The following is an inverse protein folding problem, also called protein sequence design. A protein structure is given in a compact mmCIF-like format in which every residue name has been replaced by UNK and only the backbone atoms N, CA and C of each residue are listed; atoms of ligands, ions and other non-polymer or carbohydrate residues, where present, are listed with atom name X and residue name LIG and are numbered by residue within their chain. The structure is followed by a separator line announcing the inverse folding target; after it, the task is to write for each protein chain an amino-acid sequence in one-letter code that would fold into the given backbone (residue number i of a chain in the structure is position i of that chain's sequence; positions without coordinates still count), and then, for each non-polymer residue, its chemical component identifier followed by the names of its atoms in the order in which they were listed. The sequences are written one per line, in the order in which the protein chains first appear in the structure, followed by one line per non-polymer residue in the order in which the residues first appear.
data_IF_726460600618
#
_entry.id   IF_726460600618
#
_cell.length_a   1.000
_cell.length_b   1.000
_cell.length_c   1.000
_cell.angle_alpha   90.00
_cell.angle_beta   90.00
_cell.angle_gamma   90.00
#
_symmetry.space_group_name_H-M   'P 1'
#
loop_
_entity.id
_entity.type
_entity.pdbx_description
1 polymer ?
#
# COMPACT_ATOMS: atom_id res chain seq x y z
N UNK A 1 -14.82 7.80 18.27
CA UNK A 1 -14.38 8.92 17.47
C UNK A 1 -13.50 9.51 18.33
N UNK A 2 -12.38 9.39 18.19
CA UNK A 2 -11.38 9.87 19.14
C UNK A 2 -10.80 11.31 18.20
N UNK A 3 -10.33 12.49 19.31
CA UNK A 3 -10.14 14.07 18.88
C UNK A 3 -8.53 13.39 17.75
N UNK A 4 -7.88 12.55 18.00
CA UNK A 4 -6.35 12.45 17.53
C UNK A 4 -6.93 12.02 16.05
N UNK A 5 -7.81 11.14 15.63
CA UNK A 5 -8.57 10.60 14.39
C UNK A 5 -8.67 11.85 13.33
N UNK A 6 -9.06 12.83 13.61
CA UNK A 6 -9.96 13.94 12.85
C UNK A 6 -8.06 15.12 12.57
N UNK A 7 -6.80 14.84 13.46
CA UNK A 7 -6.10 15.42 13.78
C UNK A 7 -4.77 14.85 12.80
N UNK A 8 -5.06 12.94 12.77
CA UNK A 8 -4.30 12.79 11.41
C UNK A 8 -4.76 12.77 10.27
N UNK A 9 -6.10 13.00 10.12
CA UNK A 9 -6.55 13.29 9.07
C UNK A 9 -6.60 14.70 8.17
N UNK A 10 -6.56 15.58 9.51
CA UNK A 10 -5.78 16.82 9.04
C UNK A 10 -4.38 16.69 8.91
N UNK A 11 -3.36 15.85 9.29
CA UNK A 11 -1.87 16.16 8.61
C UNK A 11 -2.17 15.55 6.89
N UNK A 12 -2.78 13.90 7.29
CA UNK A 12 -2.74 13.39 5.41
C UNK A 12 -3.32 14.80 4.28
N UNK A 13 -4.74 15.49 4.93
CA UNK A 13 -4.62 16.29 3.90
C UNK A 13 -3.66 17.15 3.62
N UNK A 14 -2.76 17.63 4.64
CA UNK A 14 -1.75 18.86 4.43
C UNK A 14 -0.38 18.30 3.48
N UNK A 15 -0.18 16.61 3.65
CA UNK A 15 0.87 15.88 3.03
C UNK A 15 0.08 15.96 1.74
N UNK A 16 -1.30 16.09 0.92
CA UNK A 16 -1.61 15.90 -0.13
C UNK A 16 -1.12 17.53 -1.13
N UNK A 17 -0.69 18.15 -0.39
CA UNK A 17 -0.05 19.99 -0.74
C UNK A 17 0.77 19.94 -0.86
N UNK A 18 1.35 18.54 -0.12
CA UNK A 18 3.37 18.68 -0.01
C UNK A 18 3.48 19.33 1.11
N UNK A 19 2.75 19.48 2.05
CA UNK A 19 3.56 19.70 3.52
C UNK A 19 4.82 18.64 4.31
N UNK A 20 6.00 19.15 3.83
CA UNK A 20 7.24 18.21 4.44
C UNK A 20 6.68 18.29 6.13
N UNK A 21 6.28 19.15 7.05
CA UNK A 21 6.10 19.13 8.24
C UNK A 21 5.16 18.43 9.08
N UNK A 22 3.98 18.44 8.17
CA UNK A 22 2.70 17.43 8.29
C UNK A 22 3.12 15.91 7.96
N UNK A 23 3.92 15.77 7.03
CA UNK A 23 4.43 14.62 6.93
C UNK A 23 5.31 13.83 7.98
N UNK A 24 6.16 14.80 8.34
CA UNK A 24 7.02 14.39 9.46
C UNK A 24 6.36 13.58 11.01
N UNK A 25 5.05 14.63 11.25
CA UNK A 25 4.26 14.41 12.46
C UNK A 25 3.41 13.49 12.32
N UNK A 26 3.33 12.84 10.72
CA UNK A 26 2.13 11.34 10.65
C UNK A 26 3.05 10.65 10.27
N UNK A 27 4.23 10.32 10.19
CA UNK A 27 5.45 9.46 10.19
C UNK A 27 6.01 9.23 11.63
N UNK A 28 6.37 10.16 12.47
CA UNK A 28 6.67 9.98 13.75
C UNK A 28 5.84 9.64 14.59
N UNK A 29 4.17 9.36 14.43
CA UNK A 29 3.16 9.04 15.17
C UNK A 29 2.59 7.60 14.43
N UNK A 30 3.16 7.67 13.21
CA UNK A 30 2.07 5.82 13.11
C UNK A 30 3.27 5.35 12.35
N UNK A 31 4.65 5.19 12.42
CA UNK A 31 6.10 4.10 11.83
C UNK A 31 6.05 3.43 13.14
N UNK A 32 5.65 3.30 14.82
CA UNK A 32 5.40 2.18 15.26
C UNK A 32 4.66 1.02 14.87
N UNK A 33 3.34 1.46 14.79
CA UNK A 33 2.01 0.70 14.14
C UNK A 33 2.49 -0.07 12.98
N UNK A 34 3.24 0.30 12.13
CA UNK A 34 3.15 -0.16 10.89
C UNK A 34 4.49 -0.74 11.02
N UNK A 35 5.50 -0.65 11.73
CA UNK A 35 6.90 -1.34 12.11
C UNK A 35 6.23 -2.90 12.72
N UNK A 36 5.07 -2.45 13.91
CA UNK A 36 4.72 -3.60 14.51
C UNK A 36 3.91 -4.46 13.53
N UNK A 37 3.06 -4.42 12.30
CA UNK A 37 2.49 -4.71 11.33
C UNK A 37 3.59 -5.65 10.53
N UNK A 38 4.46 -4.78 9.91
CA UNK A 38 5.87 -5.47 9.10
C UNK A 38 6.46 -6.41 9.89
N UNK A 39 7.07 -6.24 11.07
CA UNK A 39 7.68 -7.44 11.50
C UNK A 39 6.91 -8.43 12.17
N UNK A 40 5.32 -8.81 12.02
CA UNK A 40 4.54 -9.78 11.77
C UNK A 40 5.43 -10.97 10.76
N UNK A 41 5.34 -10.41 9.79
CA UNK A 41 6.03 -11.39 8.54
C UNK A 41 7.53 -11.59 8.71
N UNK A 42 8.34 -10.47 8.60
CA UNK A 42 9.69 -9.75 8.69
C UNK A 42 10.40 -9.04 9.87
N UNK A 43 10.68 -10.57 10.77
CA UNK A 43 10.96 -9.90 11.75
C UNK A 43 12.53 -9.21 11.67
N UNK A 44 13.54 -9.50 10.82
CA UNK A 44 14.56 -8.89 10.63
C UNK A 44 14.62 -7.38 10.48
N UNK A 45 15.11 -6.75 11.37
CA UNK A 45 15.46 -5.12 12.26
C UNK A 45 15.80 -4.49 10.80
N UNK A 46 16.37 -4.66 10.25
CA UNK A 46 16.85 -4.13 8.78
C UNK A 46 16.28 -3.98 7.75
N UNK A 47 15.47 -4.91 7.43
CA UNK A 47 14.75 -5.33 5.82
C UNK A 47 13.35 -4.74 6.61
N UNK A 48 12.40 -5.08 7.85
CA UNK A 48 11.16 -4.34 8.49
C UNK A 48 11.85 -2.92 8.25
N UNK A 49 12.76 -1.50 8.97
CA UNK A 49 12.71 -0.59 9.21
C UNK A 49 12.93 -0.22 7.58
N UNK A 50 13.42 -0.79 6.18
CA UNK A 50 13.45 0.05 5.27
C UNK A 50 12.22 -0.43 4.48
N UNK A 51 11.05 -1.66 4.46
CA UNK A 51 10.12 -1.57 4.57
C UNK A 51 8.95 -0.49 4.70
N UNK A 52 9.08 -0.19 5.76
CA UNK A 52 8.62 1.10 6.81
C UNK A 52 8.64 2.56 6.14
N UNK A 53 10.22 2.57 5.91
CA UNK A 53 10.38 4.09 5.24
C UNK A 53 10.04 3.76 3.78
N UNK A 54 9.78 2.70 2.93
CA UNK A 54 9.35 2.57 1.84
C UNK A 54 7.73 3.13 1.94
N UNK A 55 6.91 2.33 2.80
CA UNK A 55 5.98 2.63 2.91
C UNK A 55 5.18 3.98 2.99
N UNK A 56 6.11 4.73 3.99
CA UNK A 56 5.52 5.96 3.60
C UNK A 56 6.09 7.13 3.08
N UNK A 57 7.47 6.69 2.12
CA UNK A 57 7.23 7.26 0.73
C UNK A 57 6.14 6.87 -0.17
N UNK A 58 4.89 5.89 -0.20
CA UNK A 58 4.41 5.42 -1.00
C UNK A 58 2.73 6.25 -0.47
N UNK A 59 2.58 5.89 1.18
CA UNK A 59 1.78 7.05 1.73
C UNK A 59 1.65 8.44 1.17
N UNK A 60 3.04 9.24 1.30
CA UNK A 60 3.01 10.59 0.77
C UNK A 60 2.69 10.78 -0.79
N UNK A 61 2.94 9.92 -2.09
CA UNK A 61 2.42 9.95 -3.02
C UNK A 61 0.71 9.53 -3.41
N UNK A 62 0.39 8.77 -2.33
CA UNK A 62 -0.87 8.50 -2.18
C UNK A 62 -1.99 9.95 -1.86
N UNK A 63 -1.74 10.19 -1.11
CA UNK A 63 -2.16 11.35 -0.33
C UNK A 63 -1.68 12.76 -1.26
N UNK A 64 -0.85 12.57 -2.10
CA UNK A 64 -0.30 14.03 -2.94
C UNK A 64 -1.70 13.47 -4.48
N UNK A 65 -1.98 12.52 -4.89
CA UNK A 65 -2.81 12.03 -5.73
C UNK A 65 -4.33 12.08 -5.51
N UNK A 66 -4.59 11.52 -4.39
CA UNK A 66 -5.59 10.94 -4.19
C UNK A 66 -6.51 12.15 -3.02
N UNK A 67 -6.91 13.59 -2.89
CA UNK A 67 -7.31 13.86 -1.88
C UNK A 67 -8.40 13.29 -0.92
N UNK A 68 -9.00 12.11 -1.23
CA UNK A 68 -9.70 11.25 -0.58
C UNK A 68 -8.56 10.19 0.34
N UNK A 69 -7.46 10.49 0.63
CA UNK A 69 -6.91 9.44 0.94
C UNK A 69 -6.81 9.93 2.73
N UNK A 70 -7.72 8.57 2.95
CA UNK A 70 -7.86 8.61 4.68
C UNK A 70 -9.62 9.25 4.71
N UNK A 71 -10.27 9.21 3.65
CA UNK A 71 -11.44 10.21 4.07
C UNK A 71 -12.67 9.10 4.49
N UNK A 72 -13.00 8.20 4.33
CA UNK A 72 -13.87 6.95 4.50
C UNK A 72 -13.90 6.15 4.34
N UNK A 73 -13.70 4.45 4.96
CA UNK A 73 -14.52 4.73 6.23
C UNK A 73 -13.61 3.17 7.60
N UNK A 74 -11.94 3.21 6.64
CA UNK A 74 -10.98 2.76 7.50
C UNK A 74 -9.77 3.69 7.98
N UNK A 75 -9.92 4.05 9.41
CA UNK A 75 -9.05 4.52 10.44
C UNK A 75 -7.49 4.46 9.38
N UNK A 76 -7.21 6.17 9.10
CA UNK A 76 -5.72 6.10 8.73
C UNK A 76 -4.97 5.61 9.08
N UNK A 77 -4.69 5.23 10.70
CA UNK A 77 -3.73 4.45 10.93
C UNK A 77 -3.74 2.79 10.04
N UNK A 78 -4.95 2.50 10.33
CA UNK A 78 -5.56 0.60 9.54
C UNK A 78 -5.20 0.55 8.12
N UNK A 79 -5.16 1.63 7.59
CA UNK A 79 -4.60 1.44 6.20
C UNK A 79 -3.51 1.26 6.20
N UNK A 80 -2.67 2.79 6.65
CA UNK A 80 -1.70 2.09 6.84
C UNK A 80 -0.52 0.91 7.34
N UNK A 81 -1.59 0.50 7.91
CA UNK A 81 -0.88 -1.07 8.86
C UNK A 81 -1.46 -2.00 7.67
N UNK A 82 -1.92 -1.97 6.75
CA UNK A 82 -2.21 -2.85 5.89
C UNK A 82 -1.63 -2.79 4.45
N UNK A 83 -1.30 -1.31 4.20
CA UNK A 83 -0.17 -1.56 3.45
C UNK A 83 1.33 -1.89 3.81
N UNK A 84 1.71 -1.25 5.08
CA UNK A 84 2.90 -1.98 5.57
C UNK A 84 2.79 -3.31 5.75
N UNK A 85 1.68 -4.29 6.26
CA UNK A 85 1.88 -5.79 6.51
C UNK A 85 1.73 -6.70 4.98
N UNK A 86 1.02 -5.99 4.15
CA UNK A 86 1.11 -6.01 2.80
C UNK A 86 2.60 -6.38 1.77
N UNK A 87 3.69 -4.77 2.41
CA UNK A 87 4.76 -4.69 1.55
C UNK A 87 5.66 -5.78 2.59
N UNK A 88 5.60 -5.88 3.69
CA UNK A 88 6.23 -7.15 4.49
C UNK A 88 5.92 -8.10 4.40
N UNK A 89 5.16 -8.84 3.79
CA UNK A 89 4.71 -10.08 2.99
C UNK A 89 5.55 -10.46 1.71
N UNK A 90 5.56 -9.16 0.99
CA UNK A 90 5.87 -8.95 -0.72
C UNK A 90 7.44 -9.02 0.30
N UNK A 91 8.01 -8.48 0.60
CA UNK A 91 9.26 -8.45 0.94
C UNK A 91 9.88 -9.95 1.49
N UNK A 92 9.39 -10.06 2.42
CA UNK A 92 9.31 -11.38 2.75
C UNK A 92 9.54 -12.83 1.46
N UNK A 93 8.65 -12.19 0.64
CA UNK A 93 8.39 -13.83 -0.09
C UNK A 93 9.87 -13.38 -1.38
N UNK A 94 9.91 -11.77 -1.60
CA UNK A 94 11.39 -11.59 -2.29
C UNK A 94 12.67 -11.95 -2.26
N UNK A 95 12.86 -12.20 -0.41
CA UNK A 95 13.84 -12.68 -0.10
C UNK A 95 13.97 -14.18 -0.25
N UNK A 96 13.18 -14.55 0.34
CA UNK A 96 12.86 -16.33 0.38
C UNK A 96 12.84 -16.73 -0.96
N UNK A 97 12.55 -15.92 -1.77
CA UNK A 97 12.89 -16.55 -3.57
C UNK A 97 14.48 -16.13 -3.58
N UNK A 98 14.85 -14.89 -3.47
CA UNK A 98 16.58 -14.80 -3.66
C UNK A 98 17.41 -15.84 -3.06
N UNK A 99 16.79 -16.52 -1.61
CA UNK A 99 17.52 -17.98 -1.09
C UNK A 99 17.15 -18.85 -1.47
N UNK A 100 16.41 -19.03 -2.64
CA UNK A 100 16.10 -20.22 -3.15
C UNK A 100 15.36 -21.08 -2.18
N UNK A 101 14.22 -20.51 -1.04
CA UNK A 101 13.57 -21.19 -0.25
C UNK A 101 12.16 -21.27 -0.63
N UNK A 102 11.72 -20.58 -1.52
CA UNK A 102 10.67 -20.60 -2.30
C UNK A 102 10.44 -21.65 -3.33
N UNK A 103 9.51 -22.85 -3.38
CA UNK A 103 9.16 -23.66 -4.92
C UNK A 103 8.94 -22.91 -6.01
N UNK A 104 9.72 -22.95 -7.17
CA UNK A 104 9.07 -22.23 -8.35
C UNK A 104 7.20 -22.24 -8.40
N UNK A 105 6.26 -23.15 -7.96
CA UNK A 105 5.10 -23.31 -8.42
C UNK A 105 4.20 -22.26 -7.61
N UNK A 106 5.21 -22.22 -5.91
CA UNK A 106 4.60 -20.87 -4.97
C UNK A 106 5.25 -19.85 -5.52
N UNK A 107 6.36 -19.28 -6.45
CA UNK A 107 6.69 -17.97 -7.00
C UNK A 107 5.95 -17.83 -7.86
N UNK A 108 5.30 -18.50 -9.32
CA UNK A 108 4.56 -18.13 -10.11
C UNK A 108 2.90 -17.76 -9.19
N UNK A 109 2.31 -18.71 -8.44
CA UNK A 109 1.39 -18.39 -7.64
C UNK A 109 1.32 -16.66 -7.26
N UNK A 110 2.46 -16.65 -6.17
CA UNK A 110 2.45 -15.22 -5.86
C UNK A 110 2.48 -14.08 -6.57
N UNK A 111 3.28 -13.85 -7.88
CA UNK A 111 2.67 -13.10 -8.61
C UNK A 111 1.81 -13.11 -9.49
N UNK A 112 1.21 -14.00 -9.86
CA UNK A 112 0.05 -13.90 -10.22
C UNK A 112 -1.10 -13.36 -9.31
N UNK A 113 -0.91 -13.54 -8.33
CA UNK A 113 -1.56 -12.81 -7.57
C UNK A 113 -1.86 -11.47 -7.39
N UNK A 114 0.02 -11.53 -7.14
CA UNK A 114 0.04 -9.62 -6.99
C UNK A 114 -0.17 -8.69 -7.84
N UNK A 115 -0.05 -9.54 -9.19
CA UNK A 115 -0.61 -8.56 -10.25
C UNK A 115 -2.35 -8.82 -10.54
N UNK A 116 -2.82 -9.79 -10.28
CA UNK A 116 -4.66 -10.08 -9.75
C UNK A 116 -4.98 -8.85 -8.91
N UNK A 117 -4.59 -8.79 -7.92
CA UNK A 117 -5.04 -7.49 -7.19
C UNK A 117 -5.04 -6.56 -7.62
N UNK A 118 -3.55 -5.72 -7.79
CA UNK A 118 -3.33 -4.52 -8.39
C UNK A 118 -4.27 -4.38 -9.80
N UNK A 119 -4.14 -5.32 -10.54
CA UNK A 119 -5.53 -5.55 -11.59
C UNK A 119 -6.74 -5.08 -11.25
N UNK A 120 -7.24 -5.70 -10.29
CA UNK A 120 -8.67 -5.53 -9.88
C UNK A 120 -8.77 -4.12 -9.17
N UNK A 121 -7.84 -3.53 -8.06
CA UNK A 121 -8.02 -2.75 -7.99
C UNK A 121 -7.84 -1.52 -8.86
N UNK A 122 -6.88 -1.12 -9.73
CA UNK A 122 -6.80 -0.40 -10.88
C UNK A 122 -8.29 -0.28 -11.72
N UNK A 123 -8.77 -1.77 -11.73
CA UNK A 123 -10.27 -2.02 -12.58
C UNK A 123 -11.36 -1.00 -11.60
N UNK A 124 -11.63 -1.49 -10.32
CA UNK A 124 -12.44 -0.17 -9.92
C UNK A 124 -12.51 1.04 -9.95
N UNK A 125 -11.08 1.29 -9.21
CA UNK A 125 -10.67 2.93 -9.19
C UNK A 125 -11.21 3.80 -11.03
N UNK A 126 -10.85 2.98 -11.84
CA UNK A 126 -10.79 3.58 -13.23
C UNK A 126 -11.75 3.08 -13.90
N UNK A 127 -13.23 2.40 -13.69
CA UNK A 127 -14.30 2.26 -13.33
C UNK A 127 -15.24 2.95 -13.14
N UNK A 128 -15.11 3.58 -11.46
CA UNK A 128 -15.44 4.85 -10.61
C UNK A 128 -15.03 5.97 -11.10
N UNK A 129 -13.99 6.27 -12.12
CA UNK A 129 -13.39 7.81 -12.64
C UNK A 129 -14.11 7.79 -14.03
N UNK A 130 -14.81 7.03 -14.94
CA UNK A 130 -15.54 6.81 -15.91
C UNK A 130 -16.50 6.85 -15.97
N UNK A 131 -16.85 7.07 -14.77
CA UNK A 131 -18.80 6.96 -14.55
C UNK A 131 -19.60 5.54 -15.07
N UNK A 132 -18.50 4.50 -14.98
CA UNK A 132 -18.65 2.83 -15.67
C UNK A 132 -18.72 2.56 -16.94
N UNK A 133 -18.39 4.23 -17.74
CA UNK A 133 -18.47 4.13 -19.50
C UNK A 133 -16.93 4.13 -19.77
N UNK A 134 -16.44 3.18 -20.39
CA UNK A 134 -15.40 2.69 -21.04
C UNK A 134 -14.73 1.47 -20.86
N UNK A 135 -14.91 0.33 -20.56
CA UNK A 135 -13.96 -0.84 -20.90
C UNK A 135 -13.16 -1.15 -22.19
N UNK A 136 -12.02 -0.83 -22.44
CA UNK A 136 -11.38 -0.64 -23.56
C UNK A 136 -11.52 -2.31 -23.63
N UNK A 137 -12.61 -2.67 -24.91
CA UNK A 137 -12.68 -3.68 -25.30
C UNK A 137 -11.55 -4.65 -25.45
N UNK A 138 -11.03 -5.63 -24.79
CA UNK A 138 -10.00 -6.26 -24.64
C UNK A 138 -10.04 -7.14 -26.58
N UNK A 139 -8.92 -7.07 -26.99
CA UNK A 139 -9.18 -7.32 -28.32
C UNK A 139 -8.91 -8.74 -28.18
N UNK A 140 -9.90 -9.74 -28.94
CA UNK A 140 -10.15 -11.04 -29.17
C UNK A 140 -8.66 -11.64 -29.42
N UNK A 141 -7.49 -12.22 -28.17
CA UNK A 141 -6.71 -12.89 -28.43
C UNK A 141 -6.54 -14.15 -29.40
N UNK A 142 -6.60 -14.10 -31.09
CA UNK A 142 -6.77 -14.92 -32.04
C UNK A 142 -5.19 -15.92 -31.53
N UNK A 143 -5.45 -16.89 -31.18
CA UNK A 143 -4.54 -18.08 -31.21
C UNK A 143 -4.27 -18.43 -32.28
N UNK A 144 -3.27 -18.56 -33.03
CA UNK A 144 -2.99 -19.13 -33.94
C UNK A 144 -1.85 -20.39 -33.71
#
# INVERSE_FOLDING_TARGET
MRATDHTLQDLAARVGVGDHAAFRSLYATLAPEALAAVRTALPDVTQSMHVVRATFCEVWWMCTFDARCGSSPHDLPKWIEAIAARRGVERRQALDLIAGEIPAATQAAFWTGLLADHDQLAHFELAAMLDGHDTIQTPAIVRK
#
